data_IF_723223309865
#
_entry.id   IF_723223309865
#
_cell.length_a   1.000
_cell.length_b   1.000
_cell.length_c   1.000
_cell.angle_alpha   90.00
_cell.angle_beta   90.00
_cell.angle_gamma   90.00
#
_symmetry.space_group_name_H-M   'P 1'
#
loop_
_entity.id
_entity.type
_entity.pdbx_description
1 polymer ?
#
# COMPACT_ATOMS: atom_id res chain seq x y z
N UNK A 1 -56.40 -41.26 23.40
CA UNK A 1 -56.25 -42.79 24.10
C UNK A 1 -54.60 -43.21 23.95
N UNK A 2 -53.33 -42.99 24.46
CA UNK A 2 -53.58 -43.56 26.03
C UNK A 2 -53.57 -45.06 26.30
N UNK A 3 -52.12 -45.56 26.82
CA UNK A 3 -51.49 -44.62 27.86
C UNK A 3 -50.41 -45.68 28.06
N UNK A 4 -49.11 -44.86 29.12
CA UNK A 4 -48.39 -46.23 29.50
C UNK A 4 -46.74 -45.39 30.33
N UNK A 5 -47.49 -45.53 31.54
CA UNK A 5 -46.39 -44.22 32.33
C UNK A 5 -45.38 -44.70 32.68
N UNK A 6 -44.35 -44.12 33.24
CA UNK A 6 -43.13 -43.50 34.61
C UNK A 6 -42.43 -45.18 34.77
N UNK A 7 -41.36 -45.02 35.14
CA UNK A 7 -40.00 -44.29 35.52
C UNK A 7 -39.69 -44.24 37.05
N UNK A 8 -38.63 -44.02 37.11
CA UNK A 8 -37.89 -43.88 38.10
C UNK A 8 -36.21 -43.81 38.13
N UNK A 9 -35.61 -43.26 38.96
CA UNK A 9 -34.26 -43.49 38.72
C UNK A 9 -34.03 -43.70 40.30
N UNK A 10 -32.74 -43.32 40.84
CA UNK A 10 -31.53 -42.95 40.08
C UNK A 10 -30.11 -44.08 39.80
N UNK A 11 -29.21 -43.44 39.36
CA UNK A 11 -27.99 -44.46 39.37
C UNK A 11 -26.38 -43.10 39.71
N UNK A 12 -25.61 -42.99 40.33
CA UNK A 12 -24.54 -42.19 40.45
C UNK A 12 -22.82 -42.80 39.50
N UNK A 13 -22.82 -42.13 38.63
CA UNK A 13 -21.62 -42.34 37.88
C UNK A 13 -19.97 -41.05 37.97
N UNK A 14 -19.05 -41.65 38.62
CA UNK A 14 -18.42 -40.39 38.96
C UNK A 14 -18.12 -39.72 37.68
N UNK A 15 -16.74 -38.61 38.08
CA UNK A 15 -16.10 -37.65 37.40
C UNK A 15 -15.70 -38.45 36.83
N UNK A 16 -14.95 -38.43 35.26
CA UNK A 16 -13.61 -38.84 34.63
C UNK A 16 -13.05 -37.34 34.40
N UNK A 17 -11.78 -36.55 34.56
CA UNK A 17 -11.25 -35.80 33.79
C UNK A 17 -10.31 -36.62 32.86
N UNK A 18 -10.89 -36.02 31.11
CA UNK A 18 -9.96 -35.92 30.45
C UNK A 18 -9.70 -34.80 29.64
N UNK A 19 -8.75 -34.26 29.39
CA UNK A 19 -8.29 -32.92 29.17
C UNK A 19 -8.28 -32.77 27.55
N UNK A 20 -9.56 -31.72 27.11
CA UNK A 20 -9.12 -31.54 25.66
C UNK A 20 -8.06 -30.13 25.44
N UNK A 21 -7.10 -30.38 24.81
CA UNK A 21 -6.36 -29.39 23.88
C UNK A 21 -6.95 -28.16 23.50
N UNK A 22 -7.09 -27.34 23.84
CA UNK A 22 -7.73 -26.36 22.53
C UNK A 22 -6.73 -25.99 21.76
N UNK A 23 -7.05 -26.31 20.35
CA UNK A 23 -6.35 -25.46 19.06
C UNK A 23 -6.97 -24.26 19.42
N UNK A 24 -6.39 -23.27 19.55
CA UNK A 24 -6.53 -21.89 19.14
C UNK A 24 -7.23 -21.23 18.16
N UNK A 25 -8.58 -21.62 17.81
CA UNK A 25 -9.00 -21.24 16.59
C UNK A 25 -8.73 -19.50 16.46
N UNK A 26 -8.35 -18.99 15.23
CA UNK A 26 -7.56 -17.53 14.93
C UNK A 26 -9.55 -17.03 14.67
N UNK A 27 -9.11 -15.87 15.45
CA UNK A 27 -10.58 -15.12 15.30
C UNK A 27 -10.51 -14.61 14.28
N UNK A 28 -11.63 -14.77 13.14
CA UNK A 28 -11.86 -14.24 11.91
C UNK A 28 -13.04 -12.93 12.15
N UNK A 29 -12.00 -11.83 12.95
CA UNK A 29 -12.88 -11.05 13.97
C UNK A 29 -12.81 -9.69 13.19
N UNK A 30 -14.51 -9.29 12.17
CA UNK A 30 -14.47 -8.11 11.38
C UNK A 30 -13.93 -7.78 9.78
N UNK A 31 -14.41 -7.59 9.62
CA UNK A 31 -14.06 -7.26 8.13
C UNK A 31 -13.35 -5.59 8.30
N UNK A 32 -12.22 -5.58 7.55
CA UNK A 32 -11.04 -4.60 7.80
C UNK A 32 -11.96 -2.91 7.12
N UNK A 33 -11.36 -1.97 8.21
CA UNK A 33 -12.33 -0.95 7.99
C UNK A 33 -12.49 -0.08 6.58
N UNK A 34 -11.24 -0.44 5.94
CA UNK A 34 -11.67 -0.42 4.20
C UNK A 34 -12.37 -0.78 3.57
N UNK A 35 -12.55 -2.04 3.58
CA UNK A 35 -14.15 -2.53 3.53
C UNK A 35 -15.76 -1.78 3.71
N UNK A 36 -15.38 -0.92 4.85
CA UNK A 36 -16.81 -0.10 5.65
C UNK A 36 -16.92 1.11 4.65
N UNK A 37 -15.89 1.77 4.69
CA UNK A 37 -15.93 3.17 3.29
C UNK A 37 -16.68 2.80 2.38
N UNK A 38 -16.22 1.85 1.44
CA UNK A 38 -17.06 1.26 0.50
C UNK A 38 -18.48 0.58 0.72
N UNK A 39 -18.96 1.09 1.69
CA UNK A 39 -20.23 0.90 1.32
C UNK A 39 -21.19 1.74 0.79
N UNK A 40 -21.67 1.61 -0.26
CA UNK A 40 -22.63 2.54 -1.35
C UNK A 40 -23.78 2.84 -0.28
N UNK A 41 -24.40 4.11 -0.28
CA UNK A 41 -25.39 4.61 0.16
C UNK A 41 -26.68 3.53 -0.14
N UNK A 42 -27.44 3.51 0.70
CA UNK A 42 -28.83 2.60 0.38
C UNK A 42 -29.28 3.66 -0.92
N UNK A 43 -30.12 2.99 -2.12
CA UNK A 43 -30.48 3.60 -3.07
C UNK A 43 -31.88 4.41 -2.56
N UNK A 44 -30.92 5.96 -3.14
CA UNK A 44 -31.53 7.15 -2.93
C UNK A 44 -33.43 6.45 -3.90
N UNK A 45 -34.53 6.77 -3.31
CA UNK A 45 -35.91 6.96 -3.31
C UNK A 45 -36.09 7.30 -4.48
N UNK A 46 -35.38 8.27 -5.26
CA UNK A 46 -35.30 8.92 -6.01
C UNK A 46 -35.82 8.81 -7.97
N UNK A 47 -35.97 7.83 -7.85
CA UNK A 47 -36.35 6.91 -9.45
C UNK A 47 -38.06 6.80 -8.81
N UNK A 48 -38.91 7.84 -9.04
CA UNK A 48 -39.98 8.64 -9.05
C UNK A 48 -40.21 9.65 -10.53
N UNK A 49 -40.35 8.82 -11.48
CA UNK A 49 -40.32 9.97 -13.03
C UNK A 49 -41.57 10.57 -12.83
N UNK A 50 -41.03 12.45 -12.59
CA UNK A 50 -42.26 13.47 -12.77
C UNK A 50 -41.88 13.76 -13.98
N UNK A 51 -42.95 13.95 -15.32
CA UNK A 51 -42.95 14.53 -16.53
C UNK A 51 -42.09 15.85 -16.76
N UNK A 52 -41.38 15.79 -17.97
CA UNK A 52 -40.63 17.73 -18.08
C UNK A 52 -41.35 18.23 -18.11
N UNK A 53 -41.75 19.76 -17.51
CA UNK A 53 -42.19 20.75 -18.38
C UNK A 53 -41.26 21.08 -19.54
N UNK A 54 -42.22 21.57 -20.64
CA UNK A 54 -42.00 22.29 -21.76
C UNK A 54 -40.77 23.55 -21.74
N UNK A 55 -39.63 23.70 -23.13
CA UNK A 55 -39.47 25.00 -22.57
C UNK A 55 -40.06 26.51 -23.05
N UNK A 56 -40.31 27.34 -22.51
CA UNK A 56 -40.77 28.61 -23.20
C UNK A 56 -39.70 29.10 -24.44
N UNK A 57 -39.56 29.57 -25.26
CA UNK A 57 -39.26 30.61 -26.32
C UNK A 57 -38.36 31.71 -25.90
N UNK A 58 -37.53 32.56 -25.68
CA UNK A 58 -37.19 33.97 -25.51
C UNK A 58 -38.11 34.67 -26.50
N UNK A 59 -38.73 35.86 -26.87
CA UNK A 59 -38.94 36.63 -27.77
C UNK A 59 -37.85 37.80 -27.86
N UNK A 60 -37.60 38.31 -28.90
CA UNK A 60 -36.72 39.16 -29.56
C UNK A 60 -37.37 40.42 -28.86
N UNK A 61 -36.03 41.55 -28.01
CA UNK A 61 -36.45 43.17 -28.46
C UNK A 61 -35.11 43.33 -29.05
N UNK A 62 -34.92 44.22 -29.73
CA UNK A 62 -34.01 45.33 -29.92
C UNK A 62 -34.89 46.44 -30.41
N UNK A 63 -34.32 47.71 -30.48
CA UNK A 63 -32.28 47.57 -30.42
C UNK A 63 -32.53 49.37 -30.02
N UNK A 64 -30.63 49.76 -29.85
CA UNK A 64 -30.13 51.10 -30.06
C UNK A 64 -29.37 51.49 -28.91
N UNK A 65 -28.22 51.72 -29.21
CA UNK A 65 -27.65 53.06 -29.42
C UNK A 65 -25.78 52.77 -28.89
N UNK A 66 -25.17 53.59 -29.91
CA UNK A 66 -23.51 53.59 -30.19
C UNK A 66 -23.62 55.31 -31.03
N UNK A 67 -22.51 55.98 -30.68
CA UNK A 67 -21.28 55.42 -30.31
C UNK A 67 -20.19 56.73 -29.19
N UNK A 68 -18.89 56.28 -29.80
CA UNK A 68 -17.94 57.11 -28.85
C UNK A 68 -16.95 56.21 -28.26
N UNK A 69 -15.68 56.09 -28.87
CA UNK A 69 -14.84 56.98 -29.11
C UNK A 69 -13.91 57.49 -27.83
N UNK A 70 -12.57 57.99 -27.55
CA UNK A 70 -11.52 58.00 -27.02
C UNK A 70 -10.85 56.66 -26.52
N UNK A 71 -9.68 56.56 -26.75
CA UNK A 71 -8.70 56.91 -26.83
C UNK A 71 -7.08 56.63 -26.21
N UNK A 72 -6.16 56.09 -25.90
CA UNK A 72 -5.04 56.50 -24.91
C UNK A 72 -4.31 56.99 -24.83
N UNK A 73 -3.75 57.14 -23.66
CA UNK A 73 -1.70 57.66 -24.08
C UNK A 73 -1.05 56.42 -23.76
N UNK A 74 0.06 56.47 -24.10
CA UNK A 74 1.44 56.13 -23.18
C UNK A 74 2.44 56.88 -22.80
N UNK A 75 2.97 57.28 -21.86
CA UNK A 75 4.24 57.81 -21.55
C UNK A 75 4.89 57.03 -19.88
N UNK A 76 6.01 57.31 -19.89
CA UNK A 76 7.35 57.54 -20.39
C UNK A 76 8.59 56.89 -19.38
N UNK A 77 9.82 56.97 -19.75
CA UNK A 77 10.98 55.88 -19.10
C UNK A 77 11.75 56.59 -18.50
N UNK A 78 12.75 56.82 -17.88
CA UNK A 78 13.47 56.86 -17.45
C UNK A 78 13.92 58.58 -16.52
N UNK A 79 15.35 58.58 -16.12
CA UNK A 79 15.91 57.67 -15.49
C UNK A 79 17.12 58.36 -13.87
N UNK A 80 17.81 57.21 -13.59
CA UNK A 80 19.22 57.86 -13.02
C UNK A 80 19.73 58.60 -11.93
N UNK A 81 20.67 57.74 -10.95
CA UNK A 81 22.16 58.37 -10.16
C UNK A 81 22.22 57.42 -9.60
N UNK A 82 22.96 56.32 -9.27
CA UNK A 82 24.90 57.05 -9.25
C UNK A 82 25.34 57.54 -8.75
N UNK A 83 26.22 57.64 -7.83
CA UNK A 83 27.37 56.64 -7.17
C UNK A 83 28.28 56.81 -6.57
N UNK A 84 29.63 56.62 -6.83
CA UNK A 84 30.55 55.28 -7.05
C UNK A 84 30.02 54.26 -5.86
N UNK A 85 31.27 53.54 -4.81
CA UNK A 85 33.24 53.79 -5.12
C UNK A 85 33.13 52.38 -4.62
N UNK A 86 34.74 51.81 -4.79
CA UNK A 86 35.62 50.91 -3.45
C UNK A 86 36.79 51.34 -4.33
N UNK A 87 37.90 51.22 -3.54
CA UNK A 87 38.69 50.14 -4.24
C UNK A 87 39.66 48.96 -3.05
N UNK A 88 39.60 47.89 -3.51
CA UNK A 88 41.55 47.21 -3.42
C UNK A 88 42.17 46.88 -2.45
N UNK A 89 42.35 45.54 -2.12
CA UNK A 89 43.47 44.79 -1.74
C UNK A 89 45.02 44.68 -1.06
N UNK A 90 45.46 43.69 -0.86
CA UNK A 90 46.93 43.34 -0.42
C UNK A 90 46.48 43.98 1.16
N UNK A 91 47.49 43.18 2.16
CA UNK A 91 48.17 41.94 1.66
C UNK A 91 49.61 41.46 3.93
N UNK A 92 49.97 40.37 3.56
CA UNK A 92 50.37 39.84 4.50
C UNK A 92 51.96 39.68 4.27
N UNK A 93 52.62 39.65 5.40
CA UNK A 93 53.75 39.19 5.56
C UNK A 93 54.10 38.94 6.86
N UNK A 94 55.08 37.83 6.78
CA UNK A 94 56.27 36.56 7.57
C UNK A 94 56.81 36.97 9.02
N UNK A 95 55.92 35.79 9.81
CA UNK A 95 57.13 35.22 10.84
C UNK A 95 58.77 35.56 11.20
N UNK A 96 59.20 34.74 11.66
CA UNK A 96 60.61 35.11 12.72
C UNK A 96 61.12 35.97 13.63
N UNK A 97 61.63 35.72 15.04
CA UNK A 97 62.65 34.60 15.12
C UNK A 97 63.60 34.90 16.33
N UNK A 98 63.39 33.90 17.60
CA UNK A 98 64.97 34.53 18.63
C UNK A 98 64.05 34.10 19.62
N UNK A 99 64.44 32.88 21.03
CA UNK A 99 65.59 32.38 21.23
C UNK A 99 66.43 32.97 22.40
N UNK A 100 66.17 32.69 23.39
CA UNK A 100 67.25 32.89 25.03
C UNK A 100 67.13 31.86 25.56
N UNK A 101 68.39 31.31 26.38
CA UNK A 101 68.94 30.35 27.76
C UNK A 101 69.23 31.05 28.59
N UNK A 102 69.37 30.17 29.95
CA UNK A 102 70.27 29.37 29.49
C UNK A 102 70.08 28.76 31.54
N UNK A 103 70.41 27.11 31.84
CA UNK A 103 70.81 26.81 32.92
C UNK A 103 69.76 26.79 33.93
N UNK A 104 69.94 25.59 35.28
CA UNK A 104 71.12 24.66 35.87
C UNK A 104 71.08 23.68 36.60
N UNK A 105 71.53 22.71 36.13
CA UNK A 105 72.45 21.70 37.11
C UNK A 105 71.39 20.22 37.55
N UNK A 106 71.82 19.27 38.35
CA UNK A 106 71.50 17.84 38.46
C UNK A 106 72.30 17.79 39.65
N UNK A 107 72.78 16.34 40.01
CA UNK A 107 72.18 15.04 39.67
C UNK A 107 71.70 13.81 41.19
N UNK A 108 71.85 12.75 40.62
CA UNK A 108 71.68 10.99 41.53
C UNK A 108 70.41 10.98 41.97
N UNK A 109 70.20 10.05 42.43
CA UNK A 109 71.08 8.68 42.57
C UNK A 109 70.27 6.98 42.03
N UNK A 110 71.21 6.10 41.97
CA UNK A 110 70.50 4.70 41.34
C UNK A 110 70.38 3.91 42.79
N UNK A 111 68.77 3.06 42.57
CA UNK A 111 69.35 1.75 43.10
C UNK A 111 68.13 0.54 42.80
N UNK A 112 68.82 -0.29 42.69
CA UNK A 112 66.84 -1.09 42.39
C UNK A 112 66.43 -2.06 43.27
N UNK A 113 65.61 -2.57 43.45
CA UNK A 113 64.73 -3.38 44.16
C UNK A 113 64.10 -4.93 43.26
N UNK A 114 63.81 -5.73 43.48
CA UNK A 114 63.42 -7.27 42.93
C UNK A 114 61.51 -7.08 42.83
N UNK A 115 60.86 -7.17 42.07
CA UNK A 115 59.19 -7.44 41.93
C UNK A 115 58.81 -7.99 43.02
N UNK A 116 58.00 -8.73 43.49
CA UNK A 116 56.85 -9.72 43.31
C UNK A 116 56.07 -9.24 41.91
N UNK A 117 56.14 -11.17 41.47
CA UNK A 117 54.93 -10.98 40.57
C UNK A 117 53.62 -11.34 41.57
N UNK A 118 52.44 -10.81 41.35
CA UNK A 118 51.25 -11.85 41.32
C UNK A 118 50.20 -10.50 41.94
N UNK A 119 49.20 -10.52 40.49
CA UNK A 119 47.93 -9.55 40.65
C UNK A 119 47.45 -9.63 39.02
N UNK A 120 47.57 -9.43 38.46
CA UNK A 120 47.37 -9.85 36.69
C UNK A 120 46.94 -11.24 35.77
N UNK A 121 46.11 -12.08 36.74
CA UNK A 121 45.50 -13.41 36.33
C UNK A 121 44.12 -13.59 36.92
N UNK A 122 43.32 -12.66 37.14
CA UNK A 122 41.64 -13.14 37.67
C UNK A 122 40.54 -12.18 37.17
N UNK A 123 40.60 -11.60 35.65
CA UNK A 123 39.85 -10.81 35.10
C UNK A 123 39.41 -11.36 33.74
N UNK A 124 40.09 -12.28 32.81
CA UNK A 124 39.39 -12.89 31.66
C UNK A 124 38.37 -13.44 31.30
N UNK A 125 38.16 -14.18 32.46
CA UNK A 125 36.39 -14.48 32.23
C UNK A 125 35.33 -14.00 32.36
N UNK A 126 35.21 -12.69 33.40
CA UNK A 126 34.43 -12.13 33.63
C UNK A 126 34.12 -11.14 32.11
N UNK A 127 35.03 -10.90 31.78
CA UNK A 127 35.08 -10.13 30.29
C UNK A 127 34.29 -10.84 29.46
N UNK A 128 34.68 -12.17 29.12
CA UNK A 128 34.21 -13.07 28.20
C UNK A 128 33.00 -13.61 28.39
N UNK A 129 32.78 -13.48 29.55
CA UNK A 129 30.97 -14.39 29.75
C UNK A 129 30.68 -12.72 29.47
N UNK A 130 31.09 -11.54 29.68
CA UNK A 130 30.02 -10.39 29.44
C UNK A 130 30.03 -9.74 27.71
N UNK A 131 30.56 -10.17 26.65
CA UNK A 131 30.64 -10.84 25.71
C UNK A 131 29.73 -11.64 25.12
N UNK A 132 30.06 -12.88 25.36
CA UNK A 132 29.17 -13.82 25.14
C UNK A 132 27.60 -13.53 25.57
N UNK A 133 27.34 -13.08 26.90
CA UNK A 133 26.08 -12.38 27.21
C UNK A 133 25.61 -11.47 26.29
N UNK A 134 26.38 -10.39 26.01
CA UNK A 134 26.00 -9.62 25.31
C UNK A 134 25.62 -9.58 23.64
N UNK A 135 26.16 -11.24 22.96
CA UNK A 135 26.41 -11.76 22.17
C UNK A 135 25.14 -12.46 21.82
N UNK A 136 24.88 -13.47 22.95
CA UNK A 136 23.71 -14.03 23.11
C UNK A 136 22.08 -13.32 23.68
N UNK A 137 22.54 -11.82 24.03
CA UNK A 137 21.07 -11.14 24.20
C UNK A 137 20.79 -10.47 22.93
N UNK A 138 21.99 -10.22 22.00
CA UNK A 138 21.50 -9.51 20.77
C UNK A 138 20.78 -10.59 19.71
N UNK A 139 21.55 -11.93 19.76
CA UNK A 139 20.96 -12.69 19.17
C UNK A 139 19.53 -13.20 19.26
N UNK A 140 19.23 -13.10 20.89
CA UNK A 140 18.00 -13.68 21.45
C UNK A 140 16.92 -12.67 20.48
N UNK A 141 17.64 -10.99 20.74
CA UNK A 141 16.89 -9.90 20.16
C UNK A 141 16.52 -10.00 18.74
N UNK A 142 17.24 -10.90 17.59
CA UNK A 142 17.34 -11.23 16.60
C UNK A 142 16.28 -12.09 16.45
N UNK A 143 16.18 -13.11 17.43
CA UNK A 143 15.09 -14.20 17.66
C UNK A 143 13.75 -13.99 18.20
N UNK A 144 13.64 -12.91 18.92
CA UNK A 144 12.31 -12.17 19.15
C UNK A 144 11.49 -11.36 18.93
N UNK A 145 12.14 -11.06 17.55
CA UNK A 145 12.07 -9.76 16.39
C UNK A 145 11.41 -9.94 15.19
N UNK A 146 10.19 -10.82 15.50
CA UNK A 146 9.48 -11.25 14.29
C UNK A 146 9.27 -12.66 14.48
N UNK A 147 7.37 -12.83 14.39
CA UNK A 147 6.47 -13.53 13.89
C UNK A 147 6.75 -14.13 12.20
N UNK A 148 7.83 -14.03 12.02
CA UNK A 148 7.87 -14.29 9.97
C UNK A 148 8.36 -15.88 10.25
N UNK A 149 7.38 -16.73 10.73
CA UNK A 149 7.89 -18.31 9.74
C UNK A 149 8.06 -18.26 8.61
N UNK A 150 8.92 -19.41 7.98
CA UNK A 150 9.41 -19.57 7.29
C UNK A 150 8.84 -18.84 5.83
N UNK A 151 9.54 -17.95 5.19
CA UNK A 151 9.47 -17.25 4.37
C UNK A 151 10.17 -17.49 3.01
N UNK A 152 9.34 -18.46 1.59
CA UNK A 152 10.07 -18.15 0.63
C UNK A 152 9.36 -16.99 -0.10
N UNK A 153 10.23 -17.13 -1.28
CA UNK A 153 10.57 -15.59 -2.78
C UNK A 153 9.35 -16.39 -3.61
N UNK A 154 8.11 -16.14 -3.88
CA UNK A 154 7.53 -16.76 -4.93
C UNK A 154 7.75 -15.86 -6.07
N UNK A 155 8.32 -14.50 -6.06
CA UNK A 155 8.87 -13.67 -7.22
C UNK A 155 9.96 -13.13 -6.72
N UNK A 156 11.36 -12.83 -6.84
CA UNK A 156 12.04 -11.98 -6.67
C UNK A 156 12.50 -10.68 -7.41
N UNK A 157 12.40 -9.61 -6.66
CA UNK A 157 12.18 -8.20 -7.50
C UNK A 157 13.45 -8.27 -8.55
N UNK A 158 14.75 -9.04 -8.41
CA UNK A 158 15.70 -8.75 -9.13
C UNK A 158 15.24 -10.07 -10.80
N UNK A 159 14.37 -10.95 -10.59
CA UNK A 159 13.85 -11.55 -11.34
C UNK A 159 13.04 -10.90 -12.63
N UNK A 160 12.53 -11.09 -13.59
CA UNK A 160 12.18 -11.31 -14.94
C UNK A 160 11.14 -12.10 -15.00
N UNK A 161 9.70 -12.01 -15.19
CA UNK A 161 9.24 -13.71 -15.13
C UNK A 161 8.06 -12.67 -16.30
N UNK A 162 7.99 -14.47 -17.41
CA UNK A 162 7.41 -13.95 -18.50
C UNK A 162 5.68 -14.10 -17.72
N UNK A 163 6.00 -15.34 -16.97
CA UNK A 163 4.88 -15.89 -16.34
C UNK A 163 5.32 -16.69 -15.33
N UNK A 164 4.74 -17.10 -14.09
CA UNK A 164 4.72 -17.97 -13.23
C UNK A 164 3.23 -18.25 -12.70
N UNK A 165 3.05 -19.23 -12.30
CA UNK A 165 1.48 -19.62 -11.71
C UNK A 165 1.71 -20.79 -10.85
N UNK A 166 1.03 -21.15 -9.92
CA UNK A 166 0.89 -22.02 -8.52
C UNK A 166 -0.25 -22.00 -8.59
N UNK A 167 -0.86 -23.46 -9.11
CA UNK A 167 -2.23 -23.43 -8.80
C UNK A 167 -2.27 -24.16 -7.24
N UNK A 168 -3.49 -24.32 -6.56
CA UNK A 168 -3.78 -24.16 -5.35
C UNK A 168 -5.64 -24.64 -4.96
N UNK A 169 -5.46 -25.91 -4.19
CA UNK A 169 -6.92 -26.02 -3.81
C UNK A 169 -8.10 -24.70 -3.77
N UNK A 170 -9.25 -25.39 -4.64
CA UNK A 170 -10.33 -24.14 -4.37
C UNK A 170 -10.84 -24.29 -2.71
N UNK A 171 -11.26 -22.95 -2.21
CA UNK A 171 -12.00 -22.61 -1.23
C UNK A 171 -13.50 -22.97 -1.15
N UNK A 172 -14.29 -23.53 -0.04
CA UNK A 172 -15.32 -23.50 0.24
C UNK A 172 -16.33 -22.42 -0.14
N UNK A 173 -15.73 -20.90 -0.21
CA UNK A 173 -16.24 -19.66 -0.05
C UNK A 173 -16.94 -19.54 -1.48
N UNK A 174 -16.51 -20.58 -2.72
CA UNK A 174 -17.39 -20.69 -3.84
C UNK A 174 -18.45 -20.80 -4.20
N UNK A 175 -18.68 -21.79 -2.90
CA UNK A 175 -19.75 -23.12 -3.05
C UNK A 175 -21.06 -22.57 -2.57
N UNK A 176 -20.97 -21.16 -1.76
CA UNK A 176 -22.23 -20.50 -0.73
C UNK A 176 -22.59 -19.91 -1.88
N UNK A 177 -22.24 -19.40 -3.34
CA UNK A 177 -22.57 -18.90 -4.28
C UNK A 177 -23.03 -19.05 -5.37
N UNK A 178 -23.51 -18.23 -6.50
CA UNK A 178 -24.22 -18.40 -7.99
C UNK A 178 -22.68 -18.81 -8.51
N UNK A 179 -22.54 -19.99 -8.99
CA UNK A 179 -21.57 -20.33 -10.27
C UNK A 179 -22.44 -19.67 -11.63
N UNK A 180 -21.33 -18.96 -11.92
CA UNK A 180 -21.38 -18.47 -13.51
C UNK A 180 -20.75 -19.06 -14.63
N UNK A 181 -21.02 -19.60 -15.34
CA UNK A 181 -20.56 -20.24 -16.47
C UNK A 181 -19.51 -19.78 -17.42
N UNK A 182 -18.19 -20.52 -17.56
CA UNK A 182 -17.24 -19.74 -18.53
C UNK A 182 -16.19 -18.44 -17.29
N UNK A 183 -16.79 -18.64 -15.95
CA UNK A 183 -15.93 -17.76 -15.24
C UNK A 183 -15.68 -17.92 -13.61
N UNK A 184 -16.40 -18.52 -12.77
CA UNK A 184 -16.74 -19.06 -11.92
C UNK A 184 -15.73 -20.21 -11.12
N UNK A 185 -14.36 -20.01 -9.73
CA UNK A 185 -13.20 -20.68 -9.84
C UNK A 185 -13.68 -21.94 -9.85
N UNK A 186 -13.26 -22.71 -10.45
CA UNK A 186 -12.68 -24.19 -10.95
C UNK A 186 -11.45 -24.66 -10.90
N UNK A 187 -10.60 -23.98 -10.57
CA UNK A 187 -9.20 -23.97 -10.91
C UNK A 187 -8.96 -22.66 -10.43
N UNK A 188 -7.80 -22.83 -9.15
CA UNK A 188 -7.61 -21.41 -7.98
C UNK A 188 -6.41 -21.91 -7.88
N UNK A 189 -5.96 -20.69 -7.37
CA UNK A 189 -4.36 -20.22 -7.68
C UNK A 189 -3.59 -19.01 -7.65
N UNK A 190 -2.43 -19.02 -7.19
CA UNK A 190 -1.81 -16.91 -7.54
C UNK A 190 -0.80 -16.84 -8.58
N UNK A 191 -0.90 -16.24 -9.68
CA UNK A 191 0.23 -15.59 -10.48
C UNK A 191 0.93 -14.69 -10.67
N UNK A 192 2.05 -14.44 -11.17
CA UNK A 192 2.79 -13.12 -11.21
C UNK A 192 3.83 -13.57 -12.64
N UNK A 193 3.58 -12.22 -12.92
CA UNK A 193 4.35 -11.75 -14.42
C UNK A 193 4.71 -10.22 -14.25
N UNK A 194 5.55 -10.42 -15.45
CA UNK A 194 6.64 -8.85 -15.86
C UNK A 194 6.55 -8.86 -17.28
N UNK A 195 5.48 -9.92 -17.74
CA UNK A 195 5.21 -9.26 -19.28
C UNK A 195 4.28 -8.27 -19.55
N UNK A 196 3.06 -8.36 -18.97
CA UNK A 196 1.60 -8.17 -19.59
C UNK A 196 2.10 -6.37 -19.26
N UNK A 197 2.55 -5.41 -18.32
CA UNK A 197 2.51 -4.44 -18.50
C UNK A 197 4.07 -3.61 -18.52
N UNK A 198 4.24 -2.79 -19.21
CA UNK A 198 5.72 -2.47 -19.11
C UNK A 198 6.02 -1.49 -18.24
N UNK A 199 7.15 -1.16 -17.88
CA UNK A 199 7.68 -0.68 -17.09
C UNK A 199 7.65 0.97 -17.35
N UNK A 200 7.31 1.23 -18.25
CA UNK A 200 6.87 2.80 -19.22
C UNK A 200 5.34 2.83 -18.59
N UNK A 201 4.44 2.05 -19.04
CA UNK A 201 3.04 1.96 -18.73
C UNK A 201 2.67 2.10 -16.87
N UNK A 202 3.40 1.70 -16.21
CA UNK A 202 3.92 1.70 -15.00
C UNK A 202 4.05 2.75 -14.14
N UNK A 203 4.93 3.34 -14.78
CA UNK A 203 5.35 4.69 -14.21
C UNK A 203 4.59 5.87 -14.70
N UNK A 204 3.61 5.88 -15.85
CA UNK A 204 2.49 6.62 -15.98
C UNK A 204 1.57 6.10 -15.41
N UNK A 205 0.90 5.00 -15.56
CA UNK A 205 -0.43 4.66 -13.92
C UNK A 205 0.02 5.52 -12.32
N UNK A 206 1.79 5.23 -12.50
CA UNK A 206 2.20 5.76 -11.35
C UNK A 206 2.09 7.44 -10.90
N UNK A 207 1.85 7.88 -12.16
CA UNK A 207 1.77 9.48 -12.00
C UNK A 207 -0.11 9.77 -12.02
N UNK A 208 -0.65 8.82 -12.75
CA UNK A 208 -1.97 8.98 -11.80
C UNK A 208 -2.07 8.95 -10.39
N UNK A 209 -1.69 7.73 -10.02
CA UNK A 209 -2.07 7.90 -8.29
C UNK A 209 -1.32 9.41 -7.86
N UNK A 210 0.04 9.54 -8.08
CA UNK A 210 0.46 10.72 -7.82
C UNK A 210 -0.12 12.01 -8.02
N UNK A 211 -1.04 12.17 -8.92
CA UNK A 211 -1.60 13.34 -9.43
C UNK A 211 -2.57 13.16 -8.71
N UNK A 212 -3.69 12.14 -8.35
CA UNK A 212 -4.85 12.41 -7.48
C UNK A 212 -4.33 12.41 -5.88
N UNK A 213 -3.58 11.41 -5.45
CA UNK A 213 -2.85 11.46 -4.36
C UNK A 213 -2.11 13.12 -4.08
N UNK A 214 -1.83 13.92 -5.04
CA UNK A 214 -1.75 15.24 -4.59
C UNK A 214 -2.48 16.35 -4.17
N UNK A 215 -4.14 15.73 -4.70
CA UNK A 215 -5.58 16.79 -3.58
C UNK A 215 -5.37 16.16 -2.34
N UNK A 216 -5.48 15.37 -1.64
CA UNK A 216 -5.57 14.33 -0.62
C UNK A 216 -4.60 13.55 -0.36
N UNK A 217 -4.19 12.93 1.04
CA UNK A 217 -3.20 11.72 1.96
C UNK A 217 -4.11 11.64 3.21
N UNK A 218 -3.72 10.76 4.09
CA UNK A 218 -4.48 10.11 5.17
C UNK A 218 -3.42 11.01 6.28
N UNK A 219 -3.78 11.23 7.44
CA UNK A 219 -2.89 11.62 8.71
C UNK A 219 -2.00 10.31 8.56
N UNK A 220 -1.94 9.12 8.64
CA UNK A 220 -1.36 7.99 8.58
C UNK A 220 -0.82 7.10 7.66
N UNK A 221 -0.03 6.11 7.66
CA UNK A 221 0.85 5.33 6.82
C UNK A 221 0.05 5.12 5.29
N UNK A 222 -1.21 5.09 4.99
CA UNK A 222 -1.92 4.71 3.60
C UNK A 222 -3.00 5.38 3.36
N UNK A 223 -2.78 6.12 2.18
CA UNK A 223 -3.22 6.93 1.25
C UNK A 223 -3.87 5.89 0.06
N UNK A 224 -5.32 6.31 0.22
CA UNK A 224 -6.01 5.19 -1.03
C UNK A 224 -7.25 6.18 -1.74
N UNK A 225 -6.77 5.87 -3.15
CA UNK A 225 -8.02 6.67 -4.31
C UNK A 225 -8.07 5.80 -5.30
N UNK A 226 -9.76 5.89 -5.46
CA UNK A 226 -10.69 4.99 -6.20
C UNK A 226 -10.65 5.70 -7.21
N UNK A 227 -10.67 5.77 -9.10
CA UNK A 227 -11.51 6.60 -10.15
C UNK A 227 -12.65 6.23 -10.37
N UNK A 228 -13.33 5.26 -10.09
CA UNK A 228 -14.79 4.53 -10.05
C UNK A 228 -15.47 5.72 -9.71
N UNK A 229 -15.41 5.16 -8.36
CA UNK A 229 -16.62 5.86 -6.92
C UNK A 229 -15.72 7.36 -6.94
N UNK A 230 -15.08 7.59 -7.16
CA UNK A 230 -13.77 9.06 -6.62
C UNK A 230 -13.38 8.87 -5.24
N UNK A 231 -13.53 7.69 -4.29
CA UNK A 231 -13.34 7.89 -3.03
C UNK A 231 -11.81 8.53 -2.69
N UNK A 232 -11.32 9.32 -2.04
CA UNK A 232 -9.75 10.00 -1.40
C UNK A 232 -9.52 10.36 -0.26
N UNK A 233 -8.52 9.45 0.11
CA UNK A 233 -8.26 10.13 1.73
C UNK A 233 -7.93 11.38 1.58
N UNK A 234 -8.72 11.66 2.71
CA UNK A 234 -8.42 13.50 3.24
C UNK A 234 -8.03 13.21 4.85
N UNK A 235 -7.02 13.29 5.72
CA UNK A 235 -6.98 13.51 7.15
C UNK A 235 -7.24 12.20 7.21
N UNK A 236 -8.40 12.01 8.46
CA UNK A 236 -8.44 10.84 8.86
C UNK A 236 -10.27 10.70 8.04
N UNK A 237 -10.07 10.77 7.12
CA UNK A 237 -12.06 10.58 6.40
C UNK A 237 -11.48 10.04 4.68
N UNK A 238 -12.46 9.81 4.03
CA UNK A 238 -12.76 9.85 2.79
C UNK A 238 -13.36 10.66 2.34
N UNK A 239 -13.08 11.58 1.31
CA UNK A 239 -13.75 12.55 0.17
C UNK A 239 -14.44 11.68 -1.12
N UNK A 240 -15.17 12.70 -1.74
CA UNK A 240 -15.69 11.73 -3.08
C UNK A 240 -14.93 13.44 -3.61
N UNK A 241 -14.17 12.47 -4.36
CA UNK A 241 -13.29 13.79 -5.51
C UNK A 241 -13.28 14.23 -6.44
N UNK A 242 -14.77 13.85 -7.00
CA UNK A 242 -15.39 14.49 -8.59
C UNK A 242 -16.18 15.45 -7.70
N UNK A 243 -17.11 14.86 -6.54
CA UNK A 243 -17.96 16.14 -5.70
C UNK A 243 -17.00 17.27 -4.96
N UNK A 244 -15.89 17.36 -4.42
CA UNK A 244 -14.90 18.15 -3.69
C UNK A 244 -14.47 19.17 -4.33
N UNK A 245 -13.91 18.46 -5.23
CA UNK A 245 -13.32 18.93 -5.89
C UNK A 245 -13.28 19.95 -7.55
N UNK A 246 -14.68 19.55 -8.32
CA UNK A 246 -15.21 19.66 -9.28
C UNK A 246 -14.90 19.58 -10.44
N UNK A 247 -15.17 21.13 -11.31
CA UNK A 247 -14.03 21.44 -12.29
C UNK A 247 -12.74 21.08 -12.50
N UNK A 248 -12.09 21.04 -11.53
CA UNK A 248 -10.82 20.98 -11.06
C UNK A 248 -10.02 19.60 -11.35
N UNK A 249 -10.91 18.66 -11.71
CA UNK A 249 -10.59 17.59 -12.02
C UNK A 249 -10.14 17.52 -13.45
N UNK A 250 -10.67 18.08 -14.22
CA UNK A 250 -10.31 18.53 -15.75
C UNK A 250 -8.69 18.94 -15.95
N UNK A 251 -8.21 19.55 -14.91
CA UNK A 251 -6.73 20.05 -14.95
C UNK A 251 -5.94 19.38 -14.11
N UNK A 252 -6.39 17.63 -13.38
CA UNK A 252 -5.46 17.15 -12.66
C UNK A 252 -5.35 15.49 -13.43
N UNK A 253 -6.71 15.43 -13.83
CA UNK A 253 -6.60 13.65 -15.03
C UNK A 253 -6.37 14.34 -16.28
N UNK A 254 -6.20 13.95 -17.69
CA UNK A 254 -6.41 13.67 -18.68
C UNK A 254 -7.36 12.62 -19.51
N UNK A 255 -8.27 12.95 -20.42
CA UNK A 255 -8.54 11.52 -21.17
C UNK A 255 -7.46 10.57 -21.85
N UNK A 256 -6.22 10.38 -21.44
CA UNK A 256 -5.08 9.70 -21.99
C UNK A 256 -4.63 8.93 -20.60
N UNK A 257 -4.77 9.71 -19.29
CA UNK A 257 -4.60 9.05 -18.11
C UNK A 257 -5.87 8.07 -17.84
N UNK A 258 -7.09 8.35 -18.54
CA UNK A 258 -8.29 7.21 -18.12
C UNK A 258 -7.96 5.95 -19.59
N UNK A 259 -7.79 6.19 -20.75
CA UNK A 259 -7.36 5.77 -21.35
C UNK A 259 -5.89 4.97 -21.05
N UNK A 260 -5.06 4.94 -20.77
CA UNK A 260 -4.01 4.24 -20.51
C UNK A 260 -4.64 3.00 -18.84
N UNK A 261 -5.35 4.34 -17.99
CA UNK A 261 -5.78 3.39 -17.54
C UNK A 261 -6.69 1.82 -17.35
N UNK A 262 -8.08 2.25 -18.55
CA UNK A 262 -8.42 1.21 -19.41
C UNK A 262 -7.27 0.00 -20.20
N UNK A 263 -6.54 0.26 -20.96
CA UNK A 263 -5.66 -0.76 -21.85
C UNK A 263 -4.82 -1.35 -20.39
N UNK A 264 -4.21 -0.90 -19.48
CA UNK A 264 -4.32 -1.69 -18.57
C UNK A 264 -4.49 -2.62 -18.15
N UNK A 265 -6.01 -2.34 -17.30
CA UNK A 265 -6.85 -2.68 -17.00
C UNK A 265 -7.11 -4.21 -17.93
N UNK A 266 -7.19 -3.83 -19.03
CA UNK A 266 -7.49 -5.18 -19.92
C UNK A 266 -6.79 -5.85 -20.50
N UNK A 267 -5.79 -5.63 -20.48
CA UNK A 267 -4.23 -6.33 -20.17
C UNK A 267 -4.50 -6.71 -18.96
N UNK A 268 -4.39 -6.81 -17.95
CA UNK A 268 -4.65 -7.45 -16.64
C UNK A 268 -5.97 -8.36 -17.07
N UNK A 269 -7.14 -8.00 -16.98
CA UNK A 269 -8.29 -9.25 -17.39
C UNK A 269 -7.88 -9.96 -18.09
N UNK A 270 -7.46 -9.78 -19.63
CA UNK A 270 -6.73 -11.27 -20.32
C UNK A 270 -5.77 -11.79 -19.56
N UNK A 271 -5.03 -11.34 -19.18
CA UNK A 271 -4.13 -12.24 -18.37
C UNK A 271 -4.33 -13.33 -17.10
N UNK A 272 -5.47 -12.80 -16.75
CA UNK A 272 -6.12 -13.71 -15.48
C UNK A 272 -6.84 -14.47 -16.36
N UNK A 273 -7.39 -14.33 -17.16
CA UNK A 273 -8.41 -15.33 -18.40
C UNK A 273 -7.60 -15.89 -18.89
N UNK A 274 -6.88 -16.32 -19.17
CA UNK A 274 -5.86 -16.99 -19.76
C UNK A 274 -5.48 -17.60 -18.75
N UNK A 275 -4.94 -17.40 -17.32
CA UNK A 275 -4.07 -18.35 -16.86
C UNK A 275 -4.86 -19.39 -16.02
N UNK A 276 -6.25 -19.01 -15.49
CA UNK A 276 -7.18 -19.57 -15.24
C UNK A 276 -7.99 -20.59 -16.27
N UNK A 277 -8.12 -19.80 -17.53
CA UNK A 277 -8.95 -20.92 -18.49
C UNK A 277 -10.29 -20.43 -18.44
N UNK A 278 -10.57 -19.22 -18.09
CA UNK A 278 -11.99 -18.66 -18.48
C UNK A 278 -12.49 -17.24 -19.36
N UNK A 279 -13.49 -17.38 -19.52
CA UNK A 279 -13.87 -16.25 -20.69
C UNK A 279 -13.65 -14.78 -20.02
N UNK A 280 -13.23 -14.53 -21.05
CA UNK A 280 -12.38 -12.41 -20.27
C UNK A 280 -13.72 -11.56 -20.71
N UNK A 281 -14.75 -12.12 -21.27
CA UNK A 281 -15.79 -11.66 -21.16
C UNK A 281 -17.25 -12.26 -20.27
N UNK A 282 -16.96 -13.05 -19.68
CA UNK A 282 -17.86 -13.65 -18.06
C UNK A 282 -16.89 -12.81 -16.98
N UNK A 283 -15.96 -11.85 -17.14
CA UNK A 283 -14.81 -11.77 -16.09
C UNK A 283 -14.83 -9.88 -16.04
N UNK A 284 -15.78 -9.62 -14.99
CA UNK A 284 -16.13 -8.26 -15.23
C UNK A 284 -15.81 -7.25 -14.23
N UNK A 285 -14.94 -6.27 -13.94
CA UNK A 285 -14.30 -5.35 -13.24
C UNK A 285 -15.37 -4.96 -12.33
N UNK A 286 -14.97 -4.80 -11.02
CA UNK A 286 -15.68 -4.76 -10.40
C UNK A 286 -14.95 -3.30 -9.02
N UNK A 287 -15.86 -3.45 -8.21
CA UNK A 287 -15.73 -2.54 -7.00
C UNK A 287 -15.35 -3.02 -5.38
N UNK A 288 -14.28 -2.48 -4.42
CA UNK A 288 -13.40 -1.21 -5.26
C UNK A 288 -12.43 -1.85 -5.82
N UNK A 289 -11.99 -0.99 -6.89
CA UNK A 289 -10.79 -0.80 -7.42
C UNK A 289 -9.49 0.65 -7.06
N UNK A 290 -8.73 0.26 -6.59
CA UNK A 290 -7.71 1.39 -6.16
C UNK A 290 -6.99 1.72 -6.20
N UNK A 291 -6.11 2.95 -6.30
CA UNK A 291 -4.52 2.77 -5.97
C UNK A 291 -4.08 3.15 -4.35
N UNK A 292 -3.36 2.72 -4.25
CA UNK A 292 -2.11 2.79 -2.98
C UNK A 292 -1.22 3.06 -3.20
N UNK A 293 -1.12 4.56 -1.86
CA UNK A 293 0.31 4.95 -1.72
C UNK A 293 0.52 4.42 0.47
N UNK A 294 1.28 3.59 0.03
CA UNK A 294 1.77 3.13 1.31
C UNK A 294 3.26 3.29 1.82
N UNK A 295 3.40 3.83 3.17
CA UNK A 295 4.80 4.50 3.84
C UNK A 295 5.09 4.03 4.95
N UNK A 296 5.97 4.70 6.09
CA UNK A 296 6.58 4.05 7.28
C UNK A 296 5.48 5.53 8.66
N UNK A 297 4.75 6.31 8.05
CA UNK A 297 4.28 7.15 9.10
C UNK A 297 3.12 5.76 9.94
N UNK A 298 3.01 5.80 11.32
CA UNK A 298 2.18 5.54 11.98
C UNK A 298 0.34 5.33 11.50
N UNK A 299 -0.08 4.16 11.85
CA UNK A 299 -1.67 4.35 11.73
C UNK A 299 -2.21 5.32 12.15
N UNK A 300 -3.20 6.52 12.28
CA UNK A 300 -4.32 7.36 12.61
C UNK A 300 -5.41 7.04 12.88
N UNK A 301 -5.73 5.62 12.22
CA UNK A 301 -7.47 5.11 12.01
C UNK A 301 -6.97 3.58 11.58
N UNK A 302 -7.95 2.59 11.38
CA UNK A 302 -7.88 1.32 11.05
C UNK A 302 -7.82 1.71 9.55
N UNK A 303 -8.10 2.96 9.03
CA UNK A 303 -8.07 2.47 7.55
C UNK A 303 -6.24 2.53 7.07
N UNK A 304 -5.83 3.07 8.38
CA UNK A 304 -3.94 2.82 7.52
C UNK A 304 -3.47 1.88 8.20
N UNK A 305 -3.99 0.70 8.71
CA UNK A 305 -4.10 -0.69 8.97
C UNK A 305 -3.57 -1.50 8.39
N UNK A 306 -2.98 -1.32 7.01
CA UNK A 306 -2.72 -2.06 5.91
C UNK A 306 -2.30 -3.59 5.96
N UNK A 307 -1.67 -3.76 6.53
CA UNK A 307 -0.54 -4.72 7.47
C UNK A 307 -1.73 -5.90 7.82
N UNK A 308 -2.95 -5.93 8.74
CA UNK A 308 -3.86 -7.03 8.83
C UNK A 308 -3.78 -8.53 7.32
N UNK A 309 -4.01 -9.65 8.03
CA UNK A 309 -4.47 -10.79 7.18
C UNK A 309 -5.58 -11.04 6.79
N UNK A 310 -5.55 -10.86 5.18
CA UNK A 310 -7.69 -11.19 5.00
C UNK A 310 -7.79 -11.90 3.51
N UNK A 311 -9.14 -12.03 3.45
CA UNK A 311 -9.01 -12.98 2.69
C UNK A 311 -10.31 -11.86 1.63
N UNK A 312 -10.11 -11.45 0.19
CA UNK A 312 -10.86 -10.52 -0.61
C UNK A 312 -11.80 -10.87 -0.68
N UNK A 313 -12.53 -12.38 -1.18
CA UNK A 313 -14.07 -13.04 -1.55
C UNK A 313 -14.49 -12.39 0.59
N UNK A 314 -14.65 -12.54 1.10
CA UNK A 314 -14.94 -12.43 3.15
C UNK A 314 -14.77 -10.91 2.75
N UNK A 315 -14.16 -10.32 2.44
CA UNK A 315 -13.73 -8.83 2.62
C UNK A 315 -14.92 -8.46 2.09
N UNK A 316 -14.71 -8.05 0.35
CA UNK A 316 -16.08 -7.53 -0.33
C UNK A 316 -16.49 -8.03 -0.95
N UNK A 317 -16.79 -8.95 -0.90
CA UNK A 317 -17.74 -10.26 -1.47
C UNK A 317 -18.00 -10.09 -3.24
N UNK A 318 -18.07 -9.11 -3.34
CA UNK A 318 -18.11 -9.07 -4.62
C UNK A 318 -16.37 -9.51 -6.15
N UNK A 319 -15.45 -9.66 -4.79
CA UNK A 319 -14.52 -10.54 -5.62
C UNK A 319 -14.45 -12.02 -5.97
N UNK A 320 -13.92 -12.52 -6.95
CA UNK A 320 -13.96 -13.73 -7.33
C UNK A 320 -12.65 -14.37 -7.85
N UNK A 321 -11.58 -12.59 -8.42
CA UNK A 321 -10.13 -12.60 -8.51
C UNK A 321 -9.95 -11.61 -8.64
N UNK A 322 -8.48 -11.21 -7.69
CA UNK A 322 -7.80 -9.92 -7.69
C UNK A 322 -6.82 -9.73 -8.10
N UNK A 323 -6.27 -8.76 -8.23
CA UNK A 323 -5.24 -8.17 -9.04
C UNK A 323 -4.39 -7.23 -8.40
N UNK A 324 -3.16 -7.37 -7.95
CA UNK A 324 -1.60 -6.08 -7.78
C UNK A 324 -1.24 -5.64 -9.13
N UNK A 325 -1.11 -5.06 -9.49
CA UNK A 325 -0.11 -3.99 -10.18
C UNK A 325 0.82 -2.82 -9.34
N UNK A 326 2.21 -3.50 -9.17
CA UNK A 326 3.10 -2.69 -8.39
C UNK A 326 3.58 -1.50 -9.63
N UNK A 327 3.71 -0.34 -8.85
CA UNK A 327 4.06 0.92 -9.39
C UNK A 327 5.28 1.40 -8.62
N UNK A 328 6.16 0.86 -7.97
CA UNK A 328 7.12 1.22 -7.10
C UNK A 328 7.80 0.16 -7.07
N UNK A 329 9.53 -0.14 -7.09
CA UNK A 329 10.06 -1.26 -7.02
C UNK A 329 10.90 -1.68 -5.66
N UNK A 330 10.58 -2.27 -4.85
CA UNK A 330 11.11 -3.15 -3.11
C UNK A 330 12.56 -2.70 -3.50
N UNK A 331 12.95 -2.34 -2.66
CA UNK A 331 14.66 -1.68 -2.03
C UNK A 331 15.18 -0.72 -2.52
N UNK A 332 14.70 0.06 -3.57
CA UNK A 332 14.78 1.02 -3.90
C UNK A 332 13.94 2.17 -3.91
N UNK A 333 12.36 2.41 -4.49
CA UNK A 333 11.51 2.75 -3.82
C UNK A 333 11.20 3.36 -2.19
N UNK A 334 11.07 1.98 -1.82
CA UNK A 334 10.49 1.39 -0.47
C UNK A 334 11.59 0.43 0.24
N UNK A 335 11.19 -0.36 1.58
CA UNK A 335 11.94 -1.59 2.08
C UNK A 335 10.53 -1.85 3.09
N UNK A 336 10.86 -3.21 3.16
CA UNK A 336 9.55 -3.78 4.16
C UNK A 336 8.23 -3.54 2.89
N UNK A 337 7.18 -4.12 2.99
CA UNK A 337 6.00 -3.70 2.17
C UNK A 337 5.98 -5.12 1.03
N UNK A 338 6.85 -6.11 0.87
CA UNK A 338 6.40 -7.17 0.22
C UNK A 338 4.71 -7.76 -0.03
N UNK A 339 4.35 -8.40 -0.43
CA UNK A 339 2.78 -9.10 -0.15
C UNK A 339 2.49 -10.43 -0.23
N UNK A 340 2.25 -10.65 1.04
CA UNK A 340 2.82 -12.02 1.64
C UNK A 340 1.43 -12.82 1.97
N UNK A 341 1.74 -14.18 0.84
CA UNK A 341 0.52 -15.53 0.80
C UNK A 341 0.90 -15.81 2.04
N UNK A 342 -0.15 -16.32 3.50
CA UNK A 342 -0.06 -16.90 4.38
C UNK A 342 -0.49 -18.34 4.10
N UNK A 343 0.17 -19.22 4.65
CA UNK A 343 0.42 -20.96 4.05
C UNK A 343 1.10 -21.58 5.06
N UNK A 344 0.15 -22.61 5.08
CA UNK A 344 0.38 -24.10 6.26
C UNK A 344 1.84 -24.08 5.74
N UNK A 345 3.29 -24.20 6.89
CA UNK A 345 4.96 -24.35 7.03
C UNK A 345 5.34 -23.29 6.04
N UNK A 346 5.31 -22.85 5.21
CA UNK A 346 5.93 -21.61 4.43
C UNK A 346 5.08 -20.28 3.80
N UNK A 347 5.44 -19.29 4.46
CA UNK A 347 4.53 -18.27 3.75
C UNK A 347 5.32 -17.72 2.47
N UNK A 348 4.59 -17.21 1.19
CA UNK A 348 5.10 -17.34 0.18
C UNK A 348 4.97 -15.34 -0.27
N UNK A 349 6.42 -14.97 -0.62
CA UNK A 349 6.24 -13.51 -0.77
C UNK A 349 5.99 -13.14 -2.01
N UNK A 350 5.62 -12.00 -2.65
CA UNK A 350 6.02 -11.20 -3.64
C UNK A 350 6.77 -10.52 -3.59
N UNK A 351 7.64 -9.89 -3.98
CA UNK A 351 9.09 -8.72 -3.74
C UNK A 351 8.25 -7.77 -4.78
N UNK A 352 7.35 -6.62 -4.55
CA UNK A 352 7.26 -5.59 -5.52
C UNK A 352 8.06 -4.70 -6.64
N UNK A 353 7.95 -5.14 -7.81
CA UNK A 353 8.53 -4.36 -9.13
C UNK A 353 7.93 -3.69 -10.13
N UNK A 354 7.92 -2.23 -10.51
CA UNK A 354 7.36 -1.48 -10.81
C UNK A 354 6.77 -2.54 -12.73
N UNK A 355 5.73 -2.22 -12.74
CA UNK A 355 5.07 -3.17 -14.25
C UNK A 355 4.77 -4.85 -13.60
N UNK A 356 5.10 -5.51 -12.65
CA UNK A 356 4.92 -6.28 -12.15
C UNK A 356 3.46 -6.94 -11.81
N UNK A 357 2.83 -7.69 -12.52
CA UNK A 357 1.38 -7.89 -12.00
C UNK A 357 1.14 -9.27 -11.16
N UNK A 358 0.55 -9.20 -9.77
CA UNK A 358 0.24 -10.35 -9.18
C UNK A 358 -1.38 -10.26 -9.04
N UNK A 359 -1.89 -11.70 -9.53
CA UNK A 359 -3.10 -12.01 -9.59
C UNK A 359 -3.43 -13.32 -9.08
N UNK A 360 -4.71 -13.46 -8.35
CA UNK A 360 -5.05 -14.59 -7.83
C UNK A 360 -6.65 -14.66 -7.53
N UNK A 361 -6.66 -15.89 -7.23
CA UNK A 361 -8.41 -16.13 -7.07
C UNK A 361 -8.66 -15.96 -5.73
N UNK A 362 -9.49 -14.91 -5.30
CA UNK A 362 -9.84 -14.20 -4.15
C UNK A 362 -10.42 -14.85 -2.90
N UNK A 363 -10.40 -16.13 -2.60
CA UNK A 363 -10.92 -17.07 -1.47
C UNK A 363 -9.69 -17.56 -1.16
N UNK A 364 -10.12 -18.13 0.05
CA UNK A 364 -9.95 -18.08 1.46
C UNK A 364 -8.08 -18.97 0.88
N UNK A 365 -8.68 -20.02 -0.16
CA UNK A 365 -7.32 -20.15 -0.20
C UNK A 365 -5.92 -19.34 -0.41
N UNK A 366 -6.22 -18.14 -0.98
CA UNK A 366 -5.54 -17.25 -1.15
C UNK A 366 -5.28 -16.07 0.18
N UNK A 367 -5.45 -16.75 1.48
CA UNK A 367 -5.23 -15.63 2.87
C UNK A 367 -4.16 -14.87 2.58
N UNK A 368 -3.71 -13.47 2.74
CA UNK A 368 -2.89 -12.75 2.66
C UNK A 368 -2.81 -11.32 3.47
N UNK A 369 -1.20 -11.13 3.85
CA UNK A 369 -0.93 -9.79 4.12
C UNK A 369 -0.22 -8.86 3.32
N UNK A 370 -0.23 -7.08 3.38
CA UNK A 370 1.19 -6.77 2.96
C UNK A 370 1.93 -6.65 4.35
N UNK A 371 3.36 -6.41 4.24
CA UNK A 371 4.20 -6.20 4.97
C UNK A 371 4.67 -4.96 5.94
N UNK A 372 4.49 -4.03 6.86
CA UNK A 372 4.89 -2.72 6.99
C UNK A 372 6.01 -2.44 6.31
N UNK A 373 5.50 -0.87 5.55
CA UNK A 373 6.96 -0.38 4.70
C UNK A 373 7.55 0.43 6.18
N UNK A 374 8.65 0.04 5.96
CA UNK A 374 9.99 0.54 7.28
C UNK A 374 10.60 2.24 6.60
N UNK A 375 10.51 2.39 5.40
CA UNK A 375 11.43 3.55 4.73
C UNK A 375 10.78 3.43 3.42
N UNK A 376 10.79 4.77 3.00
CA UNK A 376 10.24 5.56 1.58
C UNK A 376 9.08 4.97 1.22
N UNK A 377 8.32 4.50 0.03
CA UNK A 377 7.00 5.16 -0.31
C UNK A 377 6.37 3.59 -1.68
N UNK A 378 5.63 3.03 -1.49
CA UNK A 378 4.90 2.03 -1.97
C UNK A 378 3.68 2.31 -2.70
N UNK A 379 3.99 2.30 -4.14
CA UNK A 379 2.74 2.40 -5.01
C UNK A 379 2.30 1.39 -5.42
N UNK A 380 1.04 1.27 -4.98
CA UNK A 380 0.32 0.21 -6.10
C UNK A 380 -0.88 0.37 -6.69
N UNK A 381 -1.62 -0.55 -7.65
CA UNK A 381 -3.07 -0.60 -7.75
C UNK A 381 -3.59 -1.92 -7.43
N UNK A 382 -5.02 -2.03 -6.70
CA UNK A 382 -5.51 -2.83 -6.94
C UNK A 382 -6.51 -3.15 -7.86
N UNK A 383 -6.74 -4.14 -8.55
CA UNK A 383 -7.61 -4.07 -9.43
C UNK A 383 -8.18 -5.35 -9.53
N UNK A 384 -9.37 -5.52 -9.29
CA UNK A 384 -10.77 -6.99 -9.04
C UNK A 384 -11.63 -6.95 -9.94
N UNK A 385 -12.08 -8.51 -10.18
CA UNK A 385 -12.95 -8.53 -10.85
C UNK A 385 -13.98 -9.53 -9.99
N UNK A 386 -15.50 -9.63 -10.74
CA UNK A 386 -16.51 -10.71 -10.49
C UNK A 386 -16.66 -11.15 -11.54
N UNK A 387 -17.47 -12.03 -11.17
CA UNK A 387 -18.02 -13.62 -12.13
C UNK A 387 -19.86 -13.16 -12.34
N UNK A 388 -19.59 -12.20 -11.37
CA UNK A 388 -21.05 -11.28 -11.33
C UNK A 388 -21.84 -10.19 -12.36
N UNK A 389 -22.22 -10.39 -13.17
CA UNK A 389 -22.55 -8.65 -13.98
C UNK A 389 -23.03 -7.67 -12.95
N UNK A 390 -24.16 -7.84 -12.30
CA UNK A 390 -24.68 -7.39 -11.05
C UNK A 390 -23.71 -6.52 -10.27
N UNK A 391 -22.32 -7.21 -10.11
CA UNK A 391 -21.49 -6.30 -9.43
C UNK A 391 -20.35 -5.81 -10.80
N UNK A 392 -20.47 -6.03 -12.15
CA UNK A 392 -19.60 -5.11 -13.30
C UNK A 392 -19.60 -3.60 -12.87
N UNK A 393 -18.71 -2.91 -13.04
CA UNK A 393 -18.31 -1.62 -13.09
C UNK A 393 -18.14 -0.89 -14.05
N UNK A 394 -18.27 0.13 -15.09
CA UNK A 394 -17.59 0.74 -15.96
C UNK A 394 -16.15 1.40 -15.76
N UNK A 395 -15.44 1.22 -16.75
CA UNK A 395 -14.01 2.32 -16.15
C UNK A 395 -14.13 3.53 -16.58
N UNK A 396 -13.00 4.45 -16.01
CA UNK A 396 -13.64 5.43 -15.38
C UNK A 396 -13.10 6.53 -16.72
N UNK A 397 -13.97 7.39 -16.33
CA UNK A 397 -13.98 8.51 -17.44
C UNK A 397 -14.48 10.42 -16.78
N UNK A 398 -14.24 10.97 -17.33
CA UNK A 398 -14.99 12.23 -16.74
C UNK A 398 -16.60 12.42 -16.97
N UNK A 399 -17.34 13.11 -16.25
CA UNK A 399 -18.95 12.95 -15.66
C UNK A 399 -19.52 14.33 -15.27
#
# INVERSE_FOLDING_TARGET
MEEGRGGLGPGEARCGCASRSAHGSAALGARPAIARAWRSAPRSTAERVAPRPRPRQPRATSPGVRPGLGAAPAFRLAPRRAGPMAPQRRGAPKAHEGSGATERRRPSSMKSVRAPREAWRKWPRAAVLGAGATLAALLLWGSLGGDDGVTEVLAHRSEVLPGRFIEVPCSEDYDSHRRFEGCSPTKCGRGVTDAVITRDEARRIRSIAEKGLSLGGSDGGASILDLHSGALSVGKHFVNLYRYFGDKIENIFSEEDFQLYRDVRQKVQLAIAQAFGISAASLYLTKPTFFSRINSTEARTAHDEYWHAHVDKVTYGSFDYTSLLYLSDYLDDFGGGRFVFMEEGANKTVEPRAGRVSFFTSGSENLHRVEKVHWGTRYAVTIAFSCNPDHGIADPAFR
#
